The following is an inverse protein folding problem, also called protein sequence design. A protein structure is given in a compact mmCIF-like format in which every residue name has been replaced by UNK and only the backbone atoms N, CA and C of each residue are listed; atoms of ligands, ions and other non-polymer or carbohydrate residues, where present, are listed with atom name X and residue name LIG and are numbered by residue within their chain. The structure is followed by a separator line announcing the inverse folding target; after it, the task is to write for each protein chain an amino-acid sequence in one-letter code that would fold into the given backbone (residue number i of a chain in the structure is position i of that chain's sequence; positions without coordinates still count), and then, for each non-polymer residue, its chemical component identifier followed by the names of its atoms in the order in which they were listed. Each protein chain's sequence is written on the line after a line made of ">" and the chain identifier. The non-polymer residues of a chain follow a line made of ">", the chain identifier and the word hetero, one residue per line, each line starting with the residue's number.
data_IF_468641228730
#
_entry.id   IF_468641228730
#
_cell.length_a   1.000
_cell.length_b   1.000
_cell.length_c   1.000
_cell.angle_alpha   90.00
_cell.angle_beta   90.00
_cell.angle_gamma   90.00
#
_symmetry.space_group_name_H-M   'P 1'
#
loop_
_entity.id
_entity.type
_entity.pdbx_description
1 polymer ?
#
# COMPACT_ATOMS: atom_id res chain seq x y z
N UNK A 1 -24.92 25.29 -41.16
CA UNK A 1 -24.19 24.03 -40.36
C UNK A 1 -24.35 24.28 -38.87
N UNK A 2 -25.05 23.11 -38.42
CA UNK A 2 -25.36 22.80 -36.73
C UNK A 2 -24.08 22.81 -35.96
N UNK A 3 -22.71 23.10 -35.09
CA UNK A 3 -22.35 22.09 -34.46
C UNK A 3 -23.05 20.86 -33.75
N UNK A 4 -22.49 20.10 -33.82
CA UNK A 4 -22.99 18.56 -33.32
C UNK A 4 -21.90 19.01 -31.47
N UNK A 5 -22.93 18.62 -30.50
CA UNK A 5 -22.47 18.20 -29.17
C UNK A 5 -21.96 17.41 -28.67
N UNK A 6 -20.36 17.21 -28.39
CA UNK A 6 -19.38 15.80 -28.20
C UNK A 6 -20.27 15.38 -27.10
N UNK A 7 -21.03 14.93 -26.50
CA UNK A 7 -21.31 14.11 -25.37
C UNK A 7 -20.13 13.48 -24.22
N UNK A 8 -20.17 14.36 -23.24
CA UNK A 8 -19.05 14.36 -22.01
C UNK A 8 -19.02 12.84 -21.15
N UNK A 9 -17.82 13.03 -20.41
CA UNK A 9 -17.91 12.08 -19.83
C UNK A 9 -19.00 11.86 -18.47
N UNK A 10 -19.52 12.68 -18.39
CA UNK A 10 -20.77 12.98 -17.22
C UNK A 10 -22.03 12.47 -18.03
N UNK A 11 -22.43 12.70 -19.06
CA UNK A 11 -23.38 12.39 -19.97
C UNK A 11 -23.41 10.41 -19.63
N UNK A 12 -22.03 9.89 -19.87
CA UNK A 12 -22.06 8.69 -19.93
C UNK A 12 -22.13 7.96 -18.02
N UNK A 13 -22.15 8.50 -17.28
CA UNK A 13 -22.84 8.69 -15.66
C UNK A 13 -24.53 8.43 -15.75
N UNK A 14 -25.20 9.28 -16.23
CA UNK A 14 -26.15 9.41 -16.32
C UNK A 14 -26.96 7.79 -17.39
N UNK A 15 -26.31 7.32 -18.06
CA UNK A 15 -27.11 6.27 -19.11
C UNK A 15 -26.91 5.66 -18.67
N UNK A 16 -25.99 4.99 -17.44
CA UNK A 16 -25.58 3.76 -16.62
C UNK A 16 -26.81 3.55 -15.47
N UNK A 17 -27.43 4.32 -15.23
CA UNK A 17 -28.59 3.97 -14.19
C UNK A 17 -30.13 3.43 -14.27
N UNK A 18 -30.39 3.13 -15.74
CA UNK A 18 -31.69 2.25 -15.85
C UNK A 18 -31.29 0.79 -16.35
N UNK A 19 -29.92 0.26 -16.27
CA UNK A 19 -30.17 -0.93 -16.20
C UNK A 19 -29.89 -2.23 -15.06
N UNK A 20 -30.13 -1.74 -14.12
CA UNK A 20 -30.16 -2.19 -12.65
C UNK A 20 -31.50 -3.10 -12.33
N UNK A 21 -32.45 -3.23 -13.10
CA UNK A 21 -33.71 -3.33 -12.79
C UNK A 21 -33.73 -4.84 -13.20
N UNK A 22 -33.33 -5.58 -13.63
CA UNK A 22 -33.66 -6.75 -14.40
C UNK A 22 -32.80 -8.22 -13.79
N UNK A 23 -32.36 -8.45 -12.99
CA UNK A 23 -31.41 -9.53 -12.70
C UNK A 23 -32.13 -9.62 -11.19
N UNK A 24 -33.31 -9.23 -11.06
CA UNK A 24 -33.83 -9.71 -9.48
C UNK A 24 -34.51 -11.12 -9.76
N UNK A 25 -34.87 -11.66 -10.46
CA UNK A 25 -35.75 -12.58 -10.53
C UNK A 25 -35.21 -14.13 -11.22
N UNK A 26 -34.12 -14.67 -10.82
CA UNK A 26 -33.01 -15.70 -11.43
C UNK A 26 -32.71 -16.28 -10.04
N UNK A 27 -32.64 -15.72 -8.52
CA UNK A 27 -32.01 -16.18 -7.60
C UNK A 27 -32.49 -17.73 -6.32
N UNK A 28 -33.57 -18.21 -7.09
CA UNK A 28 -34.79 -18.89 -6.30
C UNK A 28 -34.43 -20.42 -5.80
N UNK A 29 -33.38 -20.59 -6.77
CA UNK A 29 -32.93 -22.41 -7.06
C UNK A 29 -31.73 -22.46 -6.61
N UNK A 30 -31.02 -22.25 -5.86
CA UNK A 30 -29.80 -23.04 -4.91
C UNK A 30 -30.18 -23.74 -3.78
N UNK A 31 -29.64 -25.12 -3.57
CA UNK A 31 -29.38 -25.46 -1.85
C UNK A 31 -28.99 -24.89 -1.32
N UNK A 32 -29.31 -24.54 0.22
CA UNK A 32 -29.06 -24.42 1.45
C UNK A 32 -28.49 -25.19 1.98
N UNK A 33 -26.62 -24.89 1.58
CA UNK A 33 -25.67 -25.97 2.08
C UNK A 33 -25.80 -25.38 3.91
N UNK A 34 -25.27 -26.39 4.75
CA UNK A 34 -25.95 -26.14 5.87
C UNK A 34 -24.86 -24.99 6.64
N UNK A 35 -25.72 -24.08 7.65
CA UNK A 35 -24.83 -23.28 8.24
C UNK A 35 -23.66 -23.59 9.16
N UNK A 36 -22.21 -23.58 8.97
CA UNK A 36 -21.31 -23.61 9.58
C UNK A 36 -21.58 -22.74 10.63
N UNK A 37 -21.93 -22.62 12.50
CA UNK A 37 -22.21 -21.88 13.00
C UNK A 37 -20.46 -21.18 13.08
N UNK A 38 -20.29 -19.90 12.65
CA UNK A 38 -19.03 -19.21 12.57
C UNK A 38 -19.09 -18.96 14.30
N UNK A 39 -17.85 -18.97 15.09
CA UNK A 39 -17.80 -18.38 16.45
C UNK A 39 -18.14 -17.12 16.34
N UNK A 40 -18.90 -16.36 17.58
CA UNK A 40 -18.78 -14.99 17.50
C UNK A 40 -17.59 -14.47 17.97
N UNK A 41 -17.05 -13.47 16.80
CA UNK A 41 -15.79 -13.13 17.66
C UNK A 41 -16.24 -11.82 18.65
N UNK A 42 -15.74 -11.91 19.86
CA UNK A 42 -15.99 -11.46 20.83
C UNK A 42 -14.88 -10.16 20.74
N UNK A 43 -15.61 -8.79 21.24
CA UNK A 43 -14.71 -7.29 20.67
C UNK A 43 -13.68 -7.24 21.52
N UNK A 44 -12.66 -7.16 20.42
CA UNK A 44 -11.31 -6.77 20.84
C UNK A 44 -11.18 -5.86 21.31
N UNK A 45 -10.64 -5.73 22.77
CA UNK A 45 -10.01 -4.93 23.38
C UNK A 45 -8.57 -4.80 22.81
N UNK A 46 -8.01 -3.30 21.82
CA UNK A 46 -7.21 -3.09 21.30
C UNK A 46 -6.21 -2.83 22.97
N UNK A 47 -5.28 -3.76 23.53
CA UNK A 47 -4.22 -3.49 24.47
C UNK A 47 -3.10 -4.07 23.78
N UNK A 48 -2.19 -3.28 23.26
CA UNK A 48 -0.82 -3.49 23.30
C UNK A 48 -0.14 -4.02 24.08
N UNK A 49 -0.03 -5.00 24.80
CA UNK A 49 0.36 -5.53 26.15
C UNK A 49 0.17 -7.11 26.31
N UNK A 50 -0.91 -7.80 26.24
CA UNK A 50 -1.38 -8.96 27.22
C UNK A 50 -1.10 -10.01 26.03
N UNK A 51 -0.40 -10.04 25.26
CA UNK A 51 -0.23 -11.53 24.79
C UNK A 51 0.38 -12.61 25.12
N UNK A 52 0.09 -13.39 25.07
CA UNK A 52 1.17 -14.97 25.85
C UNK A 52 2.82 -13.80 24.87
N UNK A 53 3.97 -14.04 25.92
CA UNK A 53 4.80 -13.68 25.35
C UNK A 53 5.46 -14.77 24.63
N UNK A 54 5.83 -14.09 22.77
CA UNK A 54 5.55 -15.17 22.20
C UNK A 54 7.17 -15.44 22.09
N UNK A 55 8.34 -16.69 22.12
CA UNK A 55 9.50 -17.01 22.47
C UNK A 55 10.49 -16.38 21.37
N UNK A 56 11.30 -15.83 21.56
CA UNK A 56 11.85 -15.23 20.57
C UNK A 56 11.99 -13.66 20.01
N UNK A 57 10.25 -13.06 19.90
CA UNK A 57 10.10 -11.50 20.05
C UNK A 57 9.98 -10.89 20.82
N UNK A 58 10.67 -11.06 21.76
CA UNK A 58 10.95 -9.93 23.02
C UNK A 58 12.29 -9.46 23.26
N UNK A 59 13.36 -9.47 21.91
CA UNK A 59 14.25 -8.36 21.89
C UNK A 59 13.87 -7.37 20.87
N UNK A 60 14.44 -6.45 20.94
CA UNK A 60 14.47 -5.35 19.71
C UNK A 60 15.81 -5.93 18.98
N UNK A 61 15.27 -5.26 17.55
CA UNK A 61 15.97 -5.55 16.25
C UNK A 61 17.06 -4.40 16.16
N UNK A 62 18.11 -4.49 15.92
CA UNK A 62 19.09 -3.70 15.77
C UNK A 62 19.07 -3.19 13.93
N UNK A 63 18.41 -1.97 14.06
CA UNK A 63 18.29 -0.80 13.15
C UNK A 63 19.88 -0.39 12.57
N UNK A 64 20.94 -0.49 13.65
CA UNK A 64 22.30 -0.14 12.74
C UNK A 64 22.78 -0.76 11.79
N UNK A 65 22.48 -2.25 12.43
CA UNK A 65 23.09 -3.75 11.38
C UNK A 65 22.16 -3.10 10.25
N UNK A 66 20.95 -3.92 10.38
CA UNK A 66 19.93 -3.34 9.08
C UNK A 66 20.64 -2.23 8.46
N UNK A 67 21.03 -0.71 8.48
CA UNK A 67 21.50 0.18 7.86
C UNK A 67 20.42 1.25 7.59
N UNK A 68 19.43 1.17 8.47
CA UNK A 68 18.35 2.46 8.76
C UNK A 68 17.52 2.21 9.80
N UNK A 69 17.14 3.26 9.99
CA UNK A 69 16.30 3.66 11.42
C UNK A 69 14.63 3.60 11.14
N UNK A 70 13.22 2.78 11.03
CA UNK A 70 12.10 2.71 10.89
C UNK A 70 11.93 4.20 11.03
N UNK A 71 12.17 5.17 12.15
CA UNK A 71 11.44 6.06 12.59
C UNK A 71 11.58 7.44 11.60
N UNK A 72 13.12 7.35 11.41
CA UNK A 72 13.63 8.45 10.49
C UNK A 72 12.81 8.40 8.89
N UNK A 73 12.39 7.02 8.66
CA UNK A 73 11.98 6.81 7.61
C UNK A 73 10.94 7.76 7.07
N UNK A 74 9.86 8.00 8.32
CA UNK A 74 8.68 8.58 8.53
C UNK A 74 8.82 10.14 7.90
N UNK A 75 10.46 10.89 7.51
CA UNK A 75 10.22 12.54 7.31
C UNK A 75 11.53 12.20 7.05
N UNK A 76 11.93 11.20 6.19
CA UNK A 76 13.03 11.52 5.29
C UNK A 76 12.60 11.19 3.69
N UNK A 77 12.57 12.58 3.42
CA UNK A 77 11.98 13.03 1.77
C UNK A 77 12.79 13.06 1.07
N UNK A 78 13.20 12.25 0.13
CA UNK A 78 14.58 12.92 -0.95
C UNK A 78 13.98 13.75 -1.71
N UNK A 79 14.21 14.81 -2.00
CA UNK A 79 14.46 15.81 -2.98
C UNK A 79 14.55 16.06 -4.46
N UNK A 80 15.46 14.54 -4.32
CA UNK A 80 16.07 14.87 -5.82
C UNK A 80 16.96 16.40 -5.75
N UNK A 81 18.24 16.06 -7.23
CA UNK A 81 18.76 17.59 -7.65
C UNK A 81 17.55 17.92 -8.76
N UNK A 82 17.79 19.15 -8.06
CA UNK A 82 16.60 19.91 -8.88
C UNK A 82 17.50 20.80 -10.35
N UNK A 83 16.71 20.66 -11.45
CA UNK A 83 17.62 21.77 -12.61
C UNK A 83 16.31 22.10 -13.37
N UNK A 84 16.78 22.95 -14.15
CA UNK A 84 15.34 23.85 -15.13
C UNK A 84 15.76 23.22 -16.70
N UNK A 85 14.85 23.16 -16.93
CA UNK A 85 14.18 22.44 -18.49
C UNK A 85 14.40 23.61 -19.62
N UNK A 86 14.90 23.65 -20.87
CA UNK A 86 14.70 24.96 -21.70
C UNK A 86 13.11 25.53 -21.74
N UNK A 87 12.09 24.57 -21.29
CA UNK A 87 11.15 25.56 -20.67
C UNK A 87 10.62 26.12 -20.23
N UNK A 88 11.30 26.37 -19.05
CA UNK A 88 11.42 27.04 -17.90
C UNK A 88 10.59 25.99 -16.22
N UNK A 89 10.31 24.85 -16.88
CA UNK A 89 10.05 23.54 -15.89
C UNK A 89 11.19 23.02 -14.96
N UNK A 90 10.24 23.00 -13.78
CA UNK A 90 11.72 22.28 -12.78
C UNK A 90 11.83 20.46 -13.33
N UNK A 91 13.42 20.12 -13.74
CA UNK A 91 13.59 18.97 -13.78
C UNK A 91 14.29 18.96 -12.23
N UNK A 92 13.56 17.53 -11.74
CA UNK A 92 14.08 16.55 -10.60
C UNK A 92 14.74 15.52 -11.07
N UNK A 93 16.22 15.30 -10.67
CA UNK A 93 16.36 13.91 -10.47
C UNK A 93 16.64 12.81 -9.40
N UNK A 94 16.85 11.64 -9.77
CA UNK A 94 16.90 11.08 -8.44
C UNK A 94 17.46 9.75 -8.99
N UNK A 95 19.08 9.38 -8.22
CA UNK A 95 19.51 7.88 -8.56
C UNK A 95 19.14 7.18 -7.48
N UNK A 96 18.66 5.99 -8.46
CA UNK A 96 18.22 4.50 -7.74
C UNK A 96 19.28 3.36 -7.82
N UNK A 97 19.65 2.68 -7.21
CA UNK A 97 19.90 1.23 -7.50
C UNK A 97 19.55 0.38 -6.60
N UNK A 98 19.43 -1.04 -7.44
CA UNK A 98 18.36 -1.81 -6.92
C UNK A 98 19.61 -3.29 -6.42
N UNK A 99 19.64 -3.83 -5.25
CA UNK A 99 20.31 -4.64 -4.51
C UNK A 99 19.78 -5.74 -3.97
N UNK A 100 20.23 -6.93 -3.73
CA UNK A 100 19.47 -7.56 -2.52
C UNK A 100 20.39 -7.42 -1.21
N UNK A 101 19.57 -7.25 -0.08
CA UNK A 101 20.06 -7.54 1.49
C UNK A 101 19.72 -8.10 1.96
N UNK A 102 20.08 -8.81 3.14
CA UNK A 102 19.17 -9.45 4.30
C UNK A 102 18.52 -8.29 5.29
N UNK A 103 17.82 -8.79 6.38
CA UNK A 103 17.22 -7.56 6.19
C UNK A 103 16.62 -8.02 7.85
N UNK A 104 17.14 -8.23 9.14
CA UNK A 104 16.52 -8.51 10.10
C UNK A 104 14.57 -7.97 10.65
N UNK A 105 14.13 -8.80 10.85
CA UNK A 105 12.94 -8.29 10.81
C UNK A 105 12.30 -8.79 12.34
N UNK A 106 12.84 -10.07 12.87
CA UNK A 106 12.77 -10.04 14.20
C UNK A 106 14.37 -10.73 14.85
N UNK A 107 14.47 -10.88 15.81
CA UNK A 107 15.63 -11.22 16.81
C UNK A 107 15.88 -12.84 16.13
N UNK A 108 17.06 -12.85 15.71
CA UNK A 108 17.56 -13.75 14.79
C UNK A 108 16.58 -14.32 13.33
N UNK A 109 15.73 -13.62 12.99
CA UNK A 109 15.19 -13.89 11.45
C UNK A 109 15.39 -13.29 10.48
N UNK A 110 15.93 -13.19 9.39
CA UNK A 110 16.57 -12.39 8.34
C UNK A 110 15.50 -12.63 7.15
N UNK A 111 15.29 -11.78 6.85
CA UNK A 111 14.40 -11.29 5.29
C UNK A 111 15.06 -11.17 4.47
N UNK A 112 15.66 -11.97 3.29
CA UNK A 112 16.16 -12.12 1.72
C UNK A 112 15.60 -10.76 1.30
N UNK A 113 15.68 -9.71 1.10
CA UNK A 113 15.25 -8.42 0.59
C UNK A 113 15.81 -8.01 -1.02
N UNK A 114 15.02 -8.00 -1.74
CA UNK A 114 15.62 -6.83 -3.03
C UNK A 114 15.10 -5.10 -2.26
N UNK A 115 16.00 -4.47 -2.73
CA UNK A 115 15.88 -3.21 -1.83
C UNK A 115 16.92 -2.00 -2.56
N UNK A 116 16.19 -0.79 -2.59
CA UNK A 116 16.66 0.57 -3.44
C UNK A 116 17.40 1.01 -2.60
N UNK A 117 18.38 1.49 -2.90
CA UNK A 117 19.89 2.33 -2.08
C UNK A 117 19.54 1.81 -0.70
N UNK A 118 19.89 0.15 -0.60
CA UNK A 118 20.48 -0.28 0.49
C UNK A 118 19.41 -0.74 1.51
N UNK A 119 18.30 -0.07 1.53
CA UNK A 119 17.22 0.31 2.69
C UNK A 119 16.05 -0.71 2.21
N UNK A 120 15.09 -0.81 3.65
CA UNK A 120 13.83 -0.75 3.21
C UNK A 120 12.86 -0.37 4.53
N UNK A 121 12.02 0.46 3.84
CA UNK A 121 11.24 0.46 2.30
C UNK A 121 12.73 1.63 2.03
N UNK A 122 12.61 1.76 0.71
CA UNK A 122 13.38 2.35 -0.36
C UNK A 122 13.31 3.94 0.01
N UNK A 123 14.31 4.54 -0.71
CA UNK A 123 14.10 6.59 -0.17
C UNK A 123 12.80 6.79 -0.71
N UNK A 124 12.09 7.84 0.07
CA UNK A 124 10.91 8.41 0.05
C UNK A 124 10.86 9.89 -0.82
N UNK A 125 10.79 9.33 -2.56
CA UNK A 125 10.89 10.66 -2.76
C UNK A 125 9.74 11.69 -3.26
N UNK A 126 10.14 12.92 -3.36
CA UNK A 126 9.26 13.76 -2.88
C UNK A 126 9.22 15.18 -4.06
N UNK A 127 8.42 15.47 -4.96
CA UNK A 127 8.05 16.52 -5.76
C UNK A 127 7.33 17.11 -5.67
N UNK A 128 7.05 18.03 -6.51
CA UNK A 128 6.01 19.60 -6.30
C UNK A 128 5.28 19.27 -7.60
#
# INVERSE_FOLDING_TARGET
>A
MKPSRRAGRRDFLRMSGYGALAVAMGAAALPRDSARKAPALAPGLHSHGDGPPMPGFNREVDHVANGFNPTDTLTDFDYGVISTLHGGRTLREYRLFSGDKDIEVAPGAAFPAWVYNGRLPGPTLRAR
#
